data_IF_374487858017
#
_entry.id   IF_374487858017
#
_cell.length_a   1.000
_cell.length_b   1.000
_cell.length_c   1.000
_cell.angle_alpha   90.00
_cell.angle_beta   90.00
_cell.angle_gamma   90.00
#
_symmetry.space_group_name_H-M   'P 1'
#
loop_
_entity.id
_entity.type
_entity.pdbx_description
1 polymer ?
#
# COMPACT_ATOMS: atom_id res chain seq x y z
N UNK A 1 11.02 11.02 -17.09
CA UNK A 1 9.62 11.01 -18.02
C UNK A 1 9.30 11.88 -19.03
N UNK A 2 9.43 11.15 -20.22
CA UNK A 2 8.68 12.00 -21.39
C UNK A 2 7.43 12.54 -21.42
N UNK A 3 7.11 13.70 -22.03
CA UNK A 3 5.72 14.60 -21.81
C UNK A 3 4.80 13.38 -22.62
N UNK A 4 4.68 12.08 -23.00
CA UNK A 4 4.22 11.40 -23.74
C UNK A 4 4.19 9.97 -22.59
N UNK A 5 4.43 10.07 -21.86
CA UNK A 5 4.37 8.92 -20.69
C UNK A 5 4.81 7.42 -21.16
N UNK A 6 5.93 8.35 -22.42
CA UNK A 6 6.35 6.72 -23.32
C UNK A 6 7.68 6.07 -22.69
N UNK A 7 8.72 6.83 -21.92
CA UNK A 7 9.68 6.51 -21.10
C UNK A 7 9.96 6.81 -19.62
N UNK A 8 9.90 6.07 -18.52
CA UNK A 8 9.95 5.91 -17.29
C UNK A 8 11.13 6.57 -17.00
N UNK A 9 11.19 7.03 -15.96
CA UNK A 9 12.31 7.02 -14.91
C UNK A 9 12.70 6.08 -14.40
N UNK A 10 13.74 5.37 -14.75
CA UNK A 10 14.29 4.16 -14.49
C UNK A 10 14.37 3.60 -13.43
N UNK A 11 14.86 4.36 -12.36
CA UNK A 11 14.76 4.66 -10.85
C UNK A 11 13.53 3.94 -10.14
N UNK A 12 13.32 2.74 -9.42
CA UNK A 12 12.19 2.27 -9.00
C UNK A 12 12.39 2.46 -7.16
N UNK A 13 11.42 3.25 -7.08
CA UNK A 13 11.41 3.40 -5.43
C UNK A 13 10.42 2.83 -4.76
N UNK A 14 10.65 2.09 -3.66
CA UNK A 14 9.97 1.25 -2.72
C UNK A 14 8.65 2.04 -2.23
N UNK A 15 8.60 3.31 -2.01
CA UNK A 15 7.51 4.27 -1.78
C UNK A 15 6.27 4.42 -2.35
N UNK A 16 6.87 4.88 -3.92
CA UNK A 16 6.13 4.30 -5.12
C UNK A 16 5.25 3.92 -5.55
N UNK A 17 6.19 2.36 -5.69
CA UNK A 17 5.62 1.02 -5.74
C UNK A 17 3.94 0.70 -4.69
N UNK A 18 4.28 0.70 -3.70
CA UNK A 18 3.79 0.30 -2.55
C UNK A 18 2.77 1.69 -2.59
N UNK A 19 2.49 2.75 -2.89
CA UNK A 19 1.46 3.41 -3.18
C UNK A 19 0.57 2.91 -3.99
N UNK A 20 1.32 2.89 -5.47
CA UNK A 20 0.98 2.43 -6.95
C UNK A 20 0.18 0.89 -6.29
N UNK A 21 0.86 -0.04 -5.87
CA UNK A 21 -0.30 -1.18 -5.20
C UNK A 21 -1.43 -1.02 -4.71
N UNK A 22 -1.41 -0.50 -3.63
CA UNK A 22 -2.68 0.60 -3.01
C UNK A 22 -3.69 0.77 -4.09
N UNK A 23 -3.14 2.02 -4.22
CA UNK A 23 -4.07 2.65 -5.27
C UNK A 23 -4.89 1.47 -6.83
N UNK A 24 -3.91 0.63 -7.23
CA UNK A 24 -4.33 -0.37 -8.53
C UNK A 24 -5.19 -1.09 -7.40
N UNK A 25 -4.84 -1.09 -6.71
CA UNK A 25 -5.41 -2.53 -6.06
C UNK A 25 -7.29 -2.01 -5.26
N UNK A 26 -7.13 -1.15 -4.90
CA UNK A 26 -8.52 -0.29 -5.06
C UNK A 26 -9.58 0.06 -6.14
N UNK A 27 -9.03 0.43 -7.29
CA UNK A 27 -9.30 0.80 -8.66
C UNK A 27 -9.66 -0.91 -8.91
N UNK A 28 -8.87 -1.67 -8.81
CA UNK A 28 -9.46 -3.29 -9.29
C UNK A 28 -10.76 -3.36 -8.88
N UNK A 29 -11.14 -3.39 -7.57
CA UNK A 29 -12.08 -3.58 -7.01
C UNK A 29 -13.23 -2.56 -7.39
N UNK A 30 -12.96 -1.32 -7.49
CA UNK A 30 -13.98 0.08 -7.70
C UNK A 30 -14.52 -0.14 -9.16
N UNK A 31 -13.84 -0.82 -9.99
CA UNK A 31 -13.84 -1.02 -11.38
C UNK A 31 -14.24 -2.41 -12.19
N UNK A 32 -13.50 -3.14 -11.23
CA UNK A 32 -13.76 -4.27 -11.93
C UNK A 32 -13.07 -4.52 -13.21
N UNK A 33 -11.99 -3.79 -13.49
CA UNK A 33 -11.41 -3.78 -14.71
C UNK A 33 -9.80 -4.45 -14.86
N UNK A 34 -9.80 -5.67 -15.81
CA UNK A 34 -8.57 -6.91 -15.78
C UNK A 34 -7.10 -5.99 -15.42
N UNK A 35 -7.18 -4.86 -16.30
CA UNK A 35 -5.83 -3.96 -16.31
C UNK A 35 -5.33 -3.96 -14.65
N UNK A 36 -6.46 -3.22 -14.23
CA UNK A 36 -5.95 -3.14 -12.75
C UNK A 36 -5.47 -4.16 -11.82
N UNK A 37 -6.24 -5.04 -11.98
CA UNK A 37 -5.77 -6.28 -11.60
C UNK A 37 -4.49 -6.84 -11.76
N UNK A 38 -4.20 -7.48 -12.75
CA UNK A 38 -3.22 -7.32 -13.70
C UNK A 38 -1.65 -6.69 -13.19
N UNK A 39 -2.01 -4.86 -13.09
CA UNK A 39 -0.77 -3.93 -12.91
C UNK A 39 -1.03 -4.97 -11.33
N UNK A 40 -1.73 -4.93 -10.40
CA UNK A 40 -1.73 -5.01 -8.96
C UNK A 40 -0.73 -6.33 -8.20
N UNK A 41 -0.84 -7.59 -9.39
CA UNK A 41 -0.47 -8.62 -9.21
C UNK A 41 0.96 -8.82 -9.55
N UNK A 42 1.50 -7.82 -11.11
CA UNK A 42 2.61 -7.93 -11.50
C UNK A 42 3.52 -6.71 -10.34
N UNK A 43 3.16 -5.96 -9.87
CA UNK A 43 3.42 -5.17 -8.72
C UNK A 43 4.03 -6.03 -7.48
N UNK A 44 2.92 -6.13 -6.90
CA UNK A 44 3.39 -7.40 -6.08
C UNK A 44 4.31 -8.30 -6.37
N UNK A 45 4.12 -8.97 -7.10
CA UNK A 45 5.62 -10.00 -7.63
C UNK A 45 6.76 -9.21 -7.90
N UNK A 46 6.82 -8.31 -8.39
CA UNK A 46 7.97 -7.83 -8.65
C UNK A 46 8.80 -7.06 -7.31
N UNK A 47 7.91 -6.34 -6.04
CA UNK A 47 8.38 -6.39 -4.46
C UNK A 47 8.58 -7.18 -3.86
N UNK A 48 7.86 -8.46 -4.07
CA UNK A 48 8.43 -9.37 -3.23
C UNK A 48 9.46 -10.10 -4.35
N UNK A 49 9.95 -10.55 -5.63
CA UNK A 49 10.69 -10.78 -5.91
C UNK A 49 12.04 -9.95 -5.96
N UNK A 50 12.37 -8.51 -5.68
CA UNK A 50 13.05 -7.79 -6.11
C UNK A 50 14.00 -7.03 -5.32
N UNK A 51 12.56 -6.47 -4.35
CA UNK A 51 12.84 -5.43 -3.21
C UNK A 51 12.90 -6.49 -2.02
N UNK A 52 12.24 -7.46 -1.53
CA UNK A 52 11.81 -8.26 -0.71
C UNK A 52 13.41 -9.03 0.04
N UNK A 53 13.67 -8.65 1.40
CA UNK A 53 15.38 -8.92 1.69
C UNK A 53 14.67 -10.53 2.42
N UNK A 54 16.30 -11.38 2.45
CA UNK A 54 15.72 -12.57 2.96
C UNK A 54 15.11 -12.51 4.38
N UNK A 55 15.13 -11.92 5.19
CA UNK A 55 14.65 -11.77 6.86
C UNK A 55 13.49 -10.96 6.84
N UNK A 56 12.71 -10.03 5.55
CA UNK A 56 11.67 -9.88 5.36
C UNK A 56 11.03 -8.44 5.37
N UNK A 57 11.82 -7.76 5.95
CA UNK A 57 11.69 -6.22 5.14
C UNK A 57 11.88 -6.09 3.93
N UNK A 58 11.35 -4.85 3.58
CA UNK A 58 11.84 -4.37 1.73
C UNK A 58 12.74 -3.45 1.62
N UNK A 59 13.76 -3.50 0.65
CA UNK A 59 14.61 -2.78 0.58
C UNK A 59 14.41 -1.05 -0.12
N UNK A 60 14.81 -0.06 -0.35
CA UNK A 60 14.57 1.29 -0.82
C UNK A 60 14.71 1.39 -2.10
N UNK A 61 15.70 0.80 -3.03
CA UNK A 61 15.54 1.30 -4.44
C UNK A 61 16.28 0.38 -4.97
N UNK A 62 16.33 0.38 -6.24
CA UNK A 62 16.41 0.32 -7.38
C UNK A 62 17.44 1.28 -8.23
N UNK A 63 18.49 1.45 -8.50
CA UNK A 63 19.20 2.27 -9.47
C UNK A 63 18.63 2.50 -10.85
N UNK A 64 18.55 3.76 -11.69
CA UNK A 64 18.01 3.64 -12.87
C UNK A 64 19.62 3.37 -13.90
N UNK A 65 20.76 3.59 -13.31
CA UNK A 65 22.01 3.24 -13.84
C UNK A 65 22.64 1.37 -13.69
N UNK A 66 22.72 1.07 -14.87
CA UNK A 66 23.35 -0.65 -14.97
C UNK A 66 24.70 -0.31 -15.79
N UNK A 67 25.62 -0.54 -15.66
CA UNK A 67 27.01 -0.19 -15.86
C UNK A 67 27.39 1.33 -16.46
N UNK A 68 26.73 2.12 -15.57
CA UNK A 68 26.72 3.69 -15.88
C UNK A 68 26.33 4.19 -17.33
N UNK A 69 25.11 3.75 -17.31
CA UNK A 69 23.97 4.23 -18.34
C UNK A 69 22.82 3.93 -17.87
N UNK A 70 22.15 4.64 -17.86
CA UNK A 70 20.59 5.16 -17.40
C UNK A 70 19.90 3.90 -18.65
N UNK A 71 18.66 2.93 -17.83
CA UNK A 71 17.79 2.30 -17.68
C UNK A 71 18.41 0.88 -19.12
N UNK A 72 19.63 1.09 -19.19
CA UNK A 72 20.31 -0.34 -20.14
C UNK A 72 20.09 -1.74 -19.50
N UNK A 73 19.61 -1.77 -18.50
CA UNK A 73 19.39 -2.90 -18.03
C UNK A 73 17.98 -3.52 -18.95
N UNK A 74 16.98 -2.54 -19.21
CA UNK A 74 15.28 -2.46 -19.11
C UNK A 74 15.60 -2.68 -20.83
N UNK A 75 16.55 -1.92 -21.98
CA UNK A 75 16.41 -1.79 -22.96
C UNK A 75 16.32 -2.91 -23.79
N UNK A 76 16.29 -2.90 -24.96
CA UNK A 76 16.37 -4.17 -26.24
C UNK A 76 16.68 -3.64 -27.48
N UNK A 77 17.09 -4.40 -28.35
CA UNK A 77 16.99 -4.44 -29.50
C UNK A 77 16.27 -5.17 -30.18
N UNK A 78 15.41 -5.20 -31.42
CA UNK A 78 14.60 -6.00 -32.40
C UNK A 78 15.48 -7.83 -32.44
N UNK A 79 16.76 -7.25 -32.93
CA UNK A 79 17.59 -8.62 -33.06
C UNK A 79 17.80 -9.52 -32.21
N UNK A 80 17.99 -8.64 -30.84
CA UNK A 80 18.38 -9.68 -29.75
C UNK A 80 17.08 -10.73 -29.30
N UNK A 81 15.81 -10.06 -29.47
CA UNK A 81 14.84 -10.34 -29.25
C UNK A 81 13.87 -11.24 -30.22
N UNK A 82 14.38 -11.30 -31.42
CA UNK A 82 14.36 -12.17 -32.11
C UNK A 82 14.98 -13.27 -32.31
N UNK A 83 16.47 -13.57 -32.11
CA UNK A 83 17.67 -14.72 -31.86
C UNK A 83 16.32 -15.00 -30.54
N UNK A 84 16.32 -14.81 -29.54
CA UNK A 84 15.33 -14.95 -28.25
C UNK A 84 13.89 -15.83 -28.19
N UNK A 85 12.81 -15.57 -29.12
CA UNK A 85 11.52 -15.88 -29.05
C UNK A 85 11.70 -16.76 -30.95
N UNK A 86 10.79 -17.46 -30.69
CA UNK A 86 10.12 -17.83 -31.94
C UNK A 86 9.33 -16.90 -32.95
N UNK A 87 9.26 -17.34 -34.48
CA UNK A 87 8.37 -16.35 -34.82
C UNK A 87 7.29 -16.36 -34.48
N UNK A 88 6.30 -17.05 -34.06
CA UNK A 88 4.94 -17.31 -33.45
C UNK A 88 4.65 -16.34 -32.66
N UNK A 89 6.21 -16.29 -31.23
CA UNK A 89 6.26 -15.33 -30.20
C UNK A 89 6.37 -13.88 -30.08
N UNK A 90 7.31 -13.74 -31.81
CA UNK A 90 8.08 -12.72 -31.72
C UNK A 90 7.16 -11.42 -32.22
N UNK A 91 6.40 -12.23 -33.74
CA UNK A 91 5.38 -10.79 -34.37
C UNK A 91 4.29 -10.24 -33.53
N UNK A 92 3.59 -10.93 -32.46
CA UNK A 92 2.64 -10.12 -31.56
C UNK A 92 3.95 -9.53 -30.53
N UNK A 93 4.89 -10.09 -30.35
CA UNK A 93 5.24 -9.04 -29.09
C UNK A 93 5.92 -7.95 -29.89
N UNK A 94 6.31 -8.11 -31.24
CA UNK A 94 7.01 -6.53 -31.94
C UNK A 94 6.15 -5.43 -32.32
N UNK A 95 4.86 -5.84 -32.63
CA UNK A 95 3.57 -5.58 -32.59
C UNK A 95 2.96 -4.42 -31.26
N UNK A 96 2.58 -5.27 -30.44
CA UNK A 96 2.34 -5.22 -28.96
C UNK A 96 3.56 -3.93 -28.17
N UNK A 97 5.08 -4.35 -28.33
CA UNK A 97 5.71 -3.47 -27.61
C UNK A 97 6.98 -2.36 -28.65
N UNK A 98 6.10 -2.50 -29.92
CA UNK A 98 6.73 -1.04 -30.74
C UNK A 98 8.36 -1.94 -31.06
N UNK A 99 8.82 -3.02 -31.18
CA UNK A 99 9.96 -3.40 -31.92
C UNK A 99 9.82 -3.48 -33.60
N UNK A 100 8.66 -3.27 -34.03
CA UNK A 100 8.24 -2.96 -35.69
C UNK A 100 8.17 -1.07 -35.86
N UNK A 101 8.69 -0.62 -35.28
CA UNK A 101 8.97 1.16 -35.27
C UNK A 101 10.76 1.43 -34.87
N UNK A 102 10.66 2.46 -34.62
CA UNK A 102 12.01 3.40 -35.09
C UNK A 102 12.37 3.15 -33.46
N UNK A 103 13.62 3.15 -32.90
CA UNK A 103 13.72 3.64 -31.29
C UNK A 103 13.48 4.49 -30.32
N UNK A 104 12.98 4.53 -29.67
CA UNK A 104 12.10 5.20 -28.60
C UNK A 104 13.24 5.52 -27.47
N UNK A 105 14.74 5.13 -27.41
CA UNK A 105 15.08 5.25 -26.21
C UNK A 105 16.99 5.23 -26.46
N UNK A 106 17.65 6.15 -27.08
CA UNK A 106 18.86 6.50 -27.11
C UNK A 106 19.39 5.57 -28.46
N UNK A 107 18.50 4.93 -29.85
CA UNK A 107 18.64 4.17 -30.02
C UNK A 107 18.72 2.27 -29.88
N UNK A 108 17.89 2.48 -28.85
CA UNK A 108 17.86 0.99 -28.46
C UNK A 108 16.40 1.39 -28.23
N UNK A 109 14.96 0.19 -27.64
CA UNK A 109 13.61 -0.04 -27.58
C UNK A 109 13.49 -0.26 -25.96
N UNK A 110 12.52 0.54 -25.18
CA UNK A 110 11.78 0.79 -24.08
C UNK A 110 10.74 0.08 -24.65
N UNK A 111 10.39 -0.87 -23.85
CA UNK A 111 9.16 -1.88 -24.32
C UNK A 111 8.02 -0.91 -23.36
N UNK A 112 7.64 -0.12 -24.32
CA UNK A 112 6.02 0.43 -24.24
C UNK A 112 4.87 -0.29 -25.05
N UNK A 113 4.01 -0.56 -24.46
CA UNK A 113 2.78 -0.49 -24.79
C UNK A 113 1.75 0.27 -26.14
N UNK A 114 1.73 -0.17 -27.52
CA UNK A 114 1.71 0.48 -28.51
C UNK A 114 0.46 0.12 -29.13
N UNK A 115 0.10 -1.50 -29.17
CA UNK A 115 -1.49 -1.86 -29.96
C UNK A 115 -1.75 -2.72 -29.04
N UNK A 116 -3.66 -2.73 -29.16
CA UNK A 116 -4.59 -3.56 -28.05
C UNK A 116 -3.73 -5.16 -28.17
N UNK A 117 -4.27 -5.58 -27.70
CA UNK A 117 -4.29 -7.66 -27.97
C UNK A 117 -4.91 -7.54 -29.06
N UNK A 118 -6.53 -6.91 -28.93
CA UNK A 118 -7.64 -7.10 -30.44
C UNK A 118 -6.91 -6.74 -31.14
N UNK A 119 -6.60 -5.77 -31.44
CA UNK A 119 -5.75 -5.59 -33.06
C UNK A 119 -4.88 -6.50 -33.16
N UNK A 120 -4.17 -6.75 -32.45
CA UNK A 120 -3.03 -7.54 -32.92
C UNK A 120 -3.66 -9.07 -33.60
N UNK A 121 -4.42 -9.37 -32.58
CA UNK A 121 -5.54 -10.47 -32.88
C UNK A 121 -6.02 -10.58 -34.33
N UNK A 122 -6.64 -9.47 -34.93
CA UNK A 122 -7.21 -8.90 -35.91
C UNK A 122 -6.04 -8.89 -36.95
N UNK A 123 -5.13 -8.41 -36.96
CA UNK A 123 -3.91 -8.16 -37.95
C UNK A 123 -3.38 -9.39 -38.14
N UNK A 124 -3.05 -10.24 -37.29
CA UNK A 124 -2.51 -11.73 -37.35
C UNK A 124 -3.50 -12.81 -37.45
N UNK A 125 -4.82 -12.54 -37.57
CA UNK A 125 -5.70 -13.23 -37.97
C UNK A 125 -6.28 -14.61 -36.49
N UNK A 126 -5.32 -14.22 -35.42
CA UNK A 126 -5.28 -15.19 -34.51
C UNK A 126 -6.55 -15.04 -33.60
N UNK A 127 -6.91 -15.34 -32.48
CA UNK A 127 -7.87 -14.84 -31.21
C UNK A 127 -7.18 -14.42 -30.28
N UNK A 128 -7.81 -14.06 -29.20
CA UNK A 128 -7.01 -12.99 -27.88
C UNK A 128 -6.33 -13.20 -27.03
N UNK A 129 -6.66 -15.04 -27.16
CA UNK A 129 -6.56 -15.72 -25.94
C UNK A 129 -4.82 -16.27 -26.35
N UNK A 130 -5.02 -16.40 -27.96
CA UNK A 130 -3.59 -16.91 -28.11
C UNK A 130 -2.57 -16.21 -28.07
N UNK A 131 -2.77 -14.69 -28.61
CA UNK A 131 -2.07 -13.57 -28.70
C UNK A 131 -1.55 -12.88 -27.39
N UNK A 132 -2.50 -13.16 -26.32
CA UNK A 132 -2.01 -13.24 -24.86
C UNK A 132 -1.11 -14.13 -24.39
N UNK A 133 -1.51 -15.19 -24.94
CA UNK A 133 -0.48 -16.20 -24.39
C UNK A 133 0.79 -16.27 -25.06
N UNK A 134 0.90 -15.92 -26.27
CA UNK A 134 2.11 -16.17 -26.96
C UNK A 134 3.08 -14.48 -26.58
N UNK A 135 2.54 -13.44 -26.16
CA UNK A 135 2.98 -12.67 -25.43
C UNK A 135 3.29 -12.90 -24.01
N UNK A 136 2.61 -13.37 -23.18
CA UNK A 136 3.15 -13.66 -22.04
C UNK A 136 4.14 -14.81 -21.62
N UNK A 137 4.31 -15.59 -22.85
CA UNK A 137 5.65 -16.62 -22.78
C UNK A 137 6.45 -16.02 -23.03
N UNK A 138 6.51 -14.74 -24.14
CA UNK A 138 7.23 -13.93 -24.50
C UNK A 138 8.09 -13.20 -23.64
N UNK A 139 7.39 -12.51 -22.49
CA UNK A 139 7.71 -11.97 -21.58
C UNK A 139 8.42 -12.77 -20.50
N UNK A 140 7.78 -13.54 -19.99
CA UNK A 140 8.51 -14.60 -19.22
C UNK A 140 10.29 -15.14 -19.94
N UNK A 141 9.90 -15.37 -21.12
CA UNK A 141 11.49 -15.82 -21.58
C UNK A 141 12.49 -14.56 -21.38
N UNK A 142 12.02 -13.04 -22.05
CA UNK A 142 12.86 -12.09 -21.87
C UNK A 142 13.27 -11.78 -20.66
N UNK A 143 12.22 -11.61 -19.90
CA UNK A 143 12.60 -11.87 -18.18
C UNK A 143 13.49 -12.31 -17.39
N UNK A 144 13.53 -13.55 -17.82
CA UNK A 144 14.86 -14.92 -17.93
C UNK A 144 16.14 -14.15 -17.98
N UNK A 145 16.09 -13.89 -19.46
CA UNK A 145 17.35 -13.37 -20.01
C UNK A 145 18.02 -12.24 -18.98
N UNK A 146 16.88 -11.16 -19.38
CA UNK A 146 17.25 -9.82 -18.48
C UNK A 146 17.84 -10.11 -17.06
N UNK A 147 17.47 -10.98 -16.12
CA UNK A 147 17.56 -11.12 -15.14
C UNK A 147 19.05 -11.65 -14.97
N UNK A 148 19.97 -11.91 -16.01
CA UNK A 148 21.48 -12.51 -15.83
C UNK A 148 22.09 -11.33 -16.70
N UNK A 149 21.58 -10.24 -17.03
CA UNK A 149 22.37 -9.34 -16.85
C UNK A 149 23.26 -8.36 -15.86
N UNK A 150 23.74 -7.14 -16.28
CA UNK A 150 24.40 -6.57 -14.88
C UNK A 150 23.52 -6.01 -13.97
N UNK A 151 22.98 -6.34 -13.29
CA UNK A 151 21.93 -5.57 -12.40
C UNK A 151 22.30 -4.20 -11.62
N UNK A 152 20.97 -3.11 -12.01
CA UNK A 152 21.36 -1.92 -11.24
C UNK A 152 21.83 -1.98 -9.86
N UNK A 153 22.50 -1.16 -9.42
CA UNK A 153 22.79 -0.94 -7.75
C UNK A 153 21.42 -1.08 -7.47
N UNK A 154 21.23 -2.09 -6.05
CA UNK A 154 20.33 -1.09 -5.12
C UNK A 154 20.84 -1.13 -4.04
N UNK A 155 19.78 -0.15 -3.44
CA UNK A 155 20.56 0.47 -1.99
C UNK A 155 19.23 -0.13 -1.14
N UNK A 156 20.09 -1.12 -0.23
CA UNK A 156 19.77 -2.44 0.64
C UNK A 156 19.34 -1.63 2.75
N UNK A 157 19.23 -0.52 2.62
CA UNK A 157 18.27 0.50 3.70
C UNK A 157 17.19 0.00 3.62
N UNK A 158 16.31 -0.57 4.52
CA UNK A 158 15.14 -0.62 5.16
C UNK A 158 14.59 0.52 5.65
N UNK A 159 14.19 1.37 4.64
CA UNK A 159 13.26 2.53 5.59
C UNK A 159 11.95 1.78 6.16
N UNK A 160 11.88 2.49 7.08
CA UNK A 160 10.75 2.20 8.25
C UNK A 160 9.31 2.94 7.71
N UNK A 161 9.13 4.43 7.45
CA UNK A 161 8.00 4.67 6.74
C UNK A 161 8.02 3.96 5.50
N UNK A 162 8.73 3.56 4.50
CA UNK A 162 8.35 3.21 3.06
C UNK A 162 8.01 1.55 3.18
N UNK A 163 8.27 0.79 4.56
CA UNK A 163 7.85 -0.45 4.63
C UNK A 163 6.51 -0.12 6.10
N UNK A 164 6.38 1.22 6.37
CA UNK A 164 4.95 0.63 6.78
C UNK A 164 3.57 1.03 5.33
N UNK A 165 4.11 1.88 4.99
CA UNK A 165 3.50 2.09 3.38
C UNK A 165 3.49 0.78 2.32
N UNK A 166 4.35 0.07 2.47
CA UNK A 166 4.35 -1.52 1.75
C UNK A 166 3.97 -2.45 2.37
N UNK A 167 3.56 -2.31 3.69
CA UNK A 167 2.88 -3.72 3.91
C UNK A 167 1.22 -2.83 3.99
N UNK A 168 0.69 -1.57 4.21
CA UNK A 168 -0.48 -0.82 3.28
C UNK A 168 -0.96 -1.47 2.40
N UNK A 169 0.08 -1.57 1.35
CA UNK A 169 0.53 -1.94 -0.01
C UNK A 169 -0.34 -3.04 -0.32
N UNK A 170 0.71 -4.44 0.10
CA UNK A 170 0.24 -5.41 0.19
C UNK A 170 -0.82 -6.29 0.92
N UNK A 171 -1.54 -5.43 2.27
CA UNK A 171 -2.75 -6.06 2.16
C UNK A 171 -3.49 -5.48 1.88
N UNK A 172 -4.10 -4.58 1.27
CA UNK A 172 -4.48 -4.14 -0.05
C UNK A 172 -4.81 -4.79 -1.05
N UNK A 173 -3.90 -5.25 -1.77
CA UNK A 173 -3.29 -6.07 -3.26
C UNK A 173 -3.98 -8.00 -2.32
N UNK A 174 -3.56 -7.98 -1.07
CA UNK A 174 -4.02 -9.36 -0.89
C UNK A 174 -5.32 -9.60 -0.78
N UNK A 175 -5.86 -8.46 -0.34
CA UNK A 175 -7.80 -8.45 -0.63
C UNK A 175 -8.30 -8.55 -1.56
N UNK A 176 -7.65 -7.52 -2.54
CA UNK A 176 -8.49 -7.44 -4.01
C UNK A 176 -7.93 -8.21 -4.69
N UNK A 177 -6.49 -9.27 -4.49
CA UNK A 177 -6.23 -10.42 -5.58
C UNK A 177 -7.23 -11.58 -4.88
N UNK A 178 -7.29 -11.54 -3.58
CA UNK A 178 -7.78 -13.06 -2.90
C UNK A 178 -6.46 -13.72 -2.57
N UNK A 179 -4.94 -13.03 -2.14
CA UNK A 179 -4.09 -13.67 -2.00
C UNK A 179 -3.12 -13.64 -0.48
N UNK A 180 -3.68 -14.60 0.19
CA UNK A 180 -3.12 -14.66 1.24
C UNK A 180 -1.09 -14.90 1.45
N UNK A 181 -0.57 -14.78 0.24
CA UNK A 181 0.54 -15.18 0.47
C UNK A 181 1.14 -13.01 0.38
N UNK A 182 0.65 -12.44 -0.10
CA UNK A 182 0.86 -10.89 -0.07
C UNK A 182 0.45 -10.42 1.23
N UNK A 183 -0.69 -10.88 1.94
CA UNK A 183 -0.66 -10.63 3.28
C UNK A 183 0.10 -11.46 4.76
N UNK A 184 0.79 -12.88 4.24
CA UNK A 184 1.57 -13.25 4.89
C UNK A 184 3.51 -12.16 4.53
N UNK A 185 3.48 -11.65 3.51
CA UNK A 185 4.07 -11.12 3.23
C UNK A 185 4.09 -9.67 4.21
N UNK A 186 3.15 -9.29 4.27
CA UNK A 186 3.09 -8.13 5.47
C UNK A 186 3.38 -8.24 6.26
N UNK A 187 2.86 -9.17 6.98
CA UNK A 187 2.67 -9.91 8.24
C UNK A 187 4.67 -10.12 8.72
N UNK A 188 5.36 -10.66 7.96
CA UNK A 188 6.92 -10.80 7.90
C UNK A 188 7.84 -9.63 7.92
N UNK A 189 7.20 -8.52 7.13
CA UNK A 189 7.58 -7.12 6.97
C UNK A 189 7.28 -6.51 8.49
N UNK A 190 6.25 -6.41 8.77
CA UNK A 190 5.34 -6.06 10.43
C UNK A 190 6.93 -6.89 11.41
N UNK A 191 6.72 -8.03 11.45
CA UNK A 191 7.68 -8.41 12.53
C UNK A 191 9.08 -8.25 12.44
N UNK A 192 9.61 -8.11 11.53
CA UNK A 192 11.12 -7.57 10.82
C UNK A 192 11.24 -6.20 11.44
N UNK A 193 10.62 -5.17 10.85
CA UNK A 193 10.10 -4.10 11.46
C UNK A 193 9.81 -4.17 13.09
N UNK A 194 9.38 -5.10 14.10
CA UNK A 194 8.88 -4.67 15.04
C UNK A 194 10.01 -5.40 16.22
N UNK A 195 10.96 -6.40 15.80
CA UNK A 195 12.02 -7.32 16.25
C UNK A 195 13.30 -6.47 15.58
N UNK A 196 13.77 -5.63 14.58
CA UNK A 196 14.62 -4.58 14.32
C UNK A 196 14.80 -3.13 14.69
N UNK A 197 13.39 -2.71 14.55
CA UNK A 197 13.88 -1.00 14.38
C UNK A 197 12.61 -0.53 16.11
N UNK A 198 12.13 -1.14 16.68
CA UNK A 198 11.50 -0.95 17.97
C UNK A 198 12.44 -1.50 18.85
N UNK A 199 13.14 -0.49 19.85
CA UNK A 199 13.55 -0.73 20.84
C UNK A 199 13.49 0.31 21.81
N UNK A 200 13.65 -0.22 23.25
CA UNK A 200 13.14 0.77 24.81
C UNK A 200 11.76 1.28 24.45
N UNK A 201 10.29 1.27 23.36
CA UNK A 201 9.16 1.33 23.13
C UNK A 201 9.37 2.86 22.26
N UNK A 202 10.53 2.88 21.45
CA UNK A 202 10.92 3.99 20.52
C UNK A 202 11.43 3.00 18.84
N UNK A 203 10.57 3.68 17.82
CA UNK A 203 10.89 3.59 16.25
C UNK A 203 12.15 4.51 15.86
N UNK A 204 12.87 3.24 15.38
CA UNK A 204 14.28 3.68 14.41
C UNK A 204 14.09 3.92 13.08
N UNK A 205 14.65 4.89 12.34
CA UNK A 205 14.40 5.03 11.06
C UNK A 205 14.48 4.39 9.74
N UNK A 206 15.47 3.57 10.51
CA UNK A 206 16.68 2.62 9.46
C UNK A 206 17.29 1.67 9.48
N UNK A 207 17.26 0.52 9.26
CA UNK A 207 17.53 -0.78 9.47
C UNK A 207 18.79 -1.13 8.06
N UNK A 208 20.35 -0.94 8.28
CA UNK A 208 20.95 -1.41 7.23
C UNK A 208 22.51 -1.90 7.81
N UNK A 209 22.95 -3.15 7.05
CA UNK A 209 24.20 -3.16 7.85
C UNK A 209 24.21 -4.17 8.05
N UNK A 210 23.02 -4.57 9.31
CA UNK A 210 22.80 -5.88 10.44
C UNK A 210 22.32 -4.87 11.46
N UNK A 211 22.15 -3.30 11.63
CA UNK A 211 22.09 -2.18 12.37
C UNK A 211 20.38 -1.31 11.91
N UNK A 212 19.85 -0.77 13.12
CA UNK A 212 19.25 -0.31 12.97
C UNK A 212 19.40 1.22 13.78
N UNK A 213 19.26 2.81 12.88
CA UNK A 213 19.92 3.38 13.35
C UNK A 213 18.95 4.74 12.89
N UNK A 214 18.75 5.80 13.95
CA UNK A 214 18.77 7.15 13.55
C UNK A 214 17.46 6.99 14.52
N UNK A 215 16.65 7.92 15.56
CA UNK A 215 15.72 7.76 16.06
C UNK A 215 14.71 8.24 15.02
N UNK A 216 13.29 7.62 14.62
CA UNK A 216 12.19 7.73 13.94
C UNK A 216 11.56 9.10 13.93
N UNK A 217 11.18 9.59 12.88
CA UNK A 217 10.33 10.86 12.53
C UNK A 217 8.76 10.45 12.87
N UNK A 218 8.24 11.21 12.74
CA UNK A 218 6.51 11.18 12.42
C UNK A 218 5.88 10.60 11.12
N UNK A 219 6.86 10.28 9.93
CA UNK A 219 6.31 9.81 9.01
C UNK A 219 6.69 8.01 9.35
N UNK A 220 7.79 8.02 10.24
CA UNK A 220 7.99 7.04 10.51
C UNK A 220 6.93 5.90 10.74
N UNK A 221 6.14 6.90 12.14
CA UNK A 221 5.28 6.31 13.17
C UNK A 221 4.03 6.08 12.40
N UNK A 222 3.89 7.09 11.37
CA UNK A 222 2.01 7.75 10.86
C UNK A 222 2.06 6.55 9.82
N UNK A 223 3.09 6.31 8.70
CA UNK A 223 2.94 5.12 7.84
C UNK A 223 2.62 4.24 8.43
N UNK A 224 3.53 3.76 9.82
CA UNK A 224 3.92 2.17 9.45
C UNK A 224 2.78 1.60 10.60
N UNK A 225 1.56 3.21 11.37
CA UNK A 225 0.55 2.51 12.52
C UNK A 225 -0.80 2.55 11.42
N UNK A 226 -0.60 3.29 9.78
CA UNK A 226 -1.46 3.58 8.86
C UNK A 226 -1.64 1.89 8.10
N UNK A 227 -0.08 1.16 7.91
CA UNK A 227 0.35 0.14 7.19
C UNK A 227 -0.41 -1.09 8.06
N UNK A 228 0.03 -1.12 9.45
CA UNK A 228 -0.86 -1.97 10.58
C UNK A 228 -2.28 -1.58 10.68
N UNK A 229 -3.33 -0.57 10.49
CA UNK A 229 -4.60 -0.93 9.90
C UNK A 229 -4.84 -1.15 8.89
N UNK A 230 -4.65 -1.43 7.88
CA UNK A 230 -4.73 -1.87 6.49
C UNK A 230 -4.76 -3.33 6.55
N UNK A 231 -3.13 -4.22 7.32
CA UNK A 231 -2.96 -5.06 7.42
C UNK A 231 -4.10 -6.29 8.70
N UNK A 232 -4.38 -4.70 9.44
CA UNK A 232 -5.89 -5.52 10.48
C UNK A 232 -7.18 -5.53 9.42
N UNK A 233 -7.50 -5.23 8.39
CA UNK A 233 -7.99 -5.32 7.51
C UNK A 233 -8.24 -6.82 6.72
N UNK A 234 -6.72 -7.06 5.93
CA UNK A 234 -6.82 -8.21 5.62
C UNK A 234 -7.01 -9.75 6.25
N UNK A 235 -6.22 -8.83 7.72
CA UNK A 235 -5.95 -10.46 8.66
C UNK A 235 -5.87 -10.05 9.99
N UNK A 236 -6.64 -10.75 10.81
CA UNK A 236 -7.03 -9.95 12.20
C UNK A 236 -5.49 -10.27 12.52
N UNK A 237 -4.72 -9.46 13.51
CA UNK A 237 -3.72 -9.93 14.45
C UNK A 237 -3.75 -8.82 15.99
N UNK A 238 -3.65 -9.51 16.75
CA UNK A 238 -3.67 -8.51 18.04
C UNK A 238 -2.96 -7.77 18.32
N UNK A 239 -1.33 -8.36 18.11
CA UNK A 239 -0.20 -7.60 18.18
C UNK A 239 -0.26 -6.50 17.21
N UNK A 240 -0.17 -6.77 15.69
CA UNK A 240 -0.59 -5.16 15.00
C UNK A 240 -1.31 -4.31 15.36
N UNK A 241 -2.70 -4.97 15.96
CA UNK A 241 -3.28 -3.70 17.29
C UNK A 241 -2.88 -2.96 18.02
N UNK A 242 -2.37 -4.10 18.91
CA UNK A 242 -1.13 -3.41 20.13
C UNK A 242 -0.40 -2.35 19.46
N UNK A 243 0.31 -2.95 18.47
CA UNK A 243 1.95 -2.04 18.29
C UNK A 243 0.94 -0.97 17.27
N UNK A 244 0.03 -0.81 16.61
CA UNK A 244 -0.33 0.22 16.45
C UNK A 244 -0.98 1.91 17.17
N UNK A 245 -1.57 1.57 18.35
CA UNK A 245 -1.62 1.77 19.60
C UNK A 245 -0.71 2.09 20.17
N UNK A 246 1.12 1.52 20.31
CA UNK A 246 1.70 1.75 20.69
C UNK A 246 2.69 3.06 19.99
N UNK A 247 2.28 2.68 18.76
CA UNK A 247 2.89 3.75 17.67
C UNK A 247 2.23 5.45 17.92
N UNK A 248 1.05 5.48 18.21
CA UNK A 248 -0.50 6.17 17.97
C UNK A 248 0.56 7.11 19.09
N UNK A 249 0.19 6.80 20.78
CA UNK A 249 0.24 6.92 21.63
C UNK A 249 1.80 7.67 21.89
N UNK A 250 3.09 7.48 21.42
CA UNK A 250 4.42 8.08 20.73
C UNK A 250 4.79 8.80 20.55
N UNK A 251 3.79 8.85 19.23
CA UNK A 251 3.23 10.13 18.51
C UNK A 251 2.14 10.98 19.75
N UNK A 252 1.46 10.97 20.29
CA UNK A 252 0.83 11.74 21.23
C UNK A 252 1.72 12.43 22.21
N UNK A 253 2.73 11.68 22.75
CA UNK A 253 3.53 12.23 23.61
C UNK A 253 4.32 12.91 23.65
N UNK A 254 5.19 12.80 22.20
CA UNK A 254 6.49 13.26 21.93
C UNK A 254 6.50 13.97 20.56
N UNK A 255 5.61 14.47 19.96
CA UNK A 255 5.78 14.90 18.71
C UNK A 255 3.91 15.88 18.68
N UNK A 256 3.37 16.17 19.50
CA UNK A 256 2.60 16.92 19.52
C UNK A 256 3.34 18.50 19.70
N UNK A 257 2.05 19.14 18.59
CA UNK A 257 1.82 20.76 19.20
C UNK A 257 1.13 21.02 20.06
N UNK A 258 1.43 20.63 21.19
CA UNK A 258 0.00 21.48 22.47
C UNK A 258 0.14 23.04 22.36
N UNK A 259 0.21 23.94 21.75
CA UNK A 259 -0.36 25.35 21.27
C UNK A 259 -0.86 25.20 20.42
N UNK A 260 -0.49 24.84 18.73
CA UNK A 260 -0.76 25.11 17.47
C UNK A 260 -1.82 23.58 16.93
N UNK A 261 -1.60 22.76 17.35
CA UNK A 261 -1.68 21.42 16.96
C UNK A 261 -1.09 20.98 15.67
N UNK A 262 -1.28 20.05 15.75
CA UNK A 262 -0.48 18.60 14.43
C UNK A 262 0.33 18.31 15.00
N UNK A 263 1.07 17.97 14.41
CA UNK A 263 2.72 17.02 14.88
C UNK A 263 4.11 17.38 14.19
N UNK A 264 4.76 17.72 14.95
CA UNK A 264 6.36 18.27 14.66
C UNK A 264 6.54 17.24 13.96
N UNK A 265 7.67 17.11 13.06
CA UNK A 265 8.43 16.05 12.27
C UNK A 265 9.46 15.02 13.19
N UNK A 266 9.94 16.05 14.22
CA UNK A 266 11.00 15.18 14.91
C UNK A 266 9.87 15.56 16.68
N UNK A 267 10.61 14.41 17.46
CA UNK A 267 10.58 14.01 18.71
C UNK A 267 11.11 14.98 19.17
N UNK A 268 10.27 15.85 20.86
CA UNK A 268 10.51 16.57 21.77
C UNK A 268 12.02 16.28 22.55
N UNK A 269 12.30 14.65 22.47
CA UNK A 269 13.70 14.31 22.83
C UNK A 269 14.77 14.55 22.06
N UNK A 270 14.50 14.31 21.03
CA UNK A 270 15.37 14.53 20.30
C UNK A 270 16.82 15.64 19.85
N UNK A 271 17.82 14.89 19.29
CA UNK A 271 18.57 16.34 19.23
C UNK A 271 18.44 17.85 18.98
N UNK A 272 18.57 18.92 19.77
CA UNK A 272 18.71 20.30 19.65
C UNK A 272 18.60 20.81 18.27
N UNK A 273 17.43 21.13 17.50
CA UNK A 273 17.65 21.76 16.18
C UNK A 273 17.32 23.15 16.03
N UNK A 274 17.63 23.87 14.97
CA UNK A 274 17.11 25.59 14.72
C UNK A 274 15.87 25.57 14.76
N UNK A 275 14.92 24.61 13.92
CA UNK A 275 14.10 24.68 14.01
C UNK A 275 13.26 22.96 13.81
N UNK A 276 11.74 22.83 13.99
CA UNK A 276 11.26 22.05 14.57
C UNK A 276 10.29 22.01 13.41
N UNK A 277 10.58 21.44 12.07
CA UNK A 277 9.19 21.45 10.64
C UNK A 277 7.95 21.09 11.45
N UNK A 278 6.70 21.49 10.57
CA UNK A 278 5.62 20.70 11.09
C UNK A 278 4.99 20.78 9.06
N UNK A 279 5.04 19.07 8.75
CA UNK A 279 4.82 19.06 7.08
C UNK A 279 3.36 19.23 7.06
N UNK A 280 2.29 19.78 6.38
CA UNK A 280 1.38 19.81 6.21
C UNK A 280 0.91 19.25 4.47
N UNK A 281 2.06 19.86 3.81
CA UNK A 281 1.85 19.42 2.03
C UNK A 281 2.50 18.04 2.08
N UNK A 282 1.65 17.25 1.09
CA UNK A 282 2.35 16.44 0.50
C UNK A 282 2.99 16.62 -0.71
N UNK A 283 3.84 15.79 -0.74
CA UNK A 283 5.11 15.30 -1.81
C UNK A 283 4.81 14.12 -2.46
N UNK A 284 6.15 13.42 -2.93
CA UNK A 284 6.18 12.20 -3.47
C UNK A 284 5.42 11.26 -2.23
N UNK A 285 5.79 11.66 -1.01
CA UNK A 285 5.34 10.61 0.08
C UNK A 285 4.00 11.16 0.58
N UNK A 286 2.71 10.91 0.75
CA UNK A 286 1.72 11.56 1.61
C UNK A 286 2.33 12.09 2.88
N UNK A 287 2.37 13.37 3.66
CA UNK A 287 2.49 14.33 4.68
C UNK A 287 2.05 13.38 5.86
N UNK A 288 3.28 12.97 7.08
CA UNK A 288 3.24 12.25 8.17
C UNK A 288 1.76 12.80 8.95
N UNK A 289 1.42 14.59 8.96
CA UNK A 289 0.34 14.96 9.44
C UNK A 289 -0.78 14.27 9.17
N UNK A 290 -0.77 14.38 7.69
CA UNK A 290 -2.13 14.07 6.82
C UNK A 290 -2.73 12.32 7.38
N UNK A 291 -1.42 11.49 7.04
CA UNK A 291 -1.87 9.85 7.63
C UNK A 291 -1.86 9.82 9.28
N UNK A 292 -0.99 10.96 10.03
CA UNK A 292 -1.51 10.76 11.70
C UNK A 292 -2.62 11.11 11.81
N UNK A 293 -3.49 11.80 11.12
CA UNK A 293 -4.59 12.42 11.31
C UNK A 293 -5.84 11.49 11.12
N UNK A 294 -5.51 10.39 9.80
CA UNK A 294 -6.36 9.58 9.42
C UNK A 294 -6.26 8.40 10.12
N UNK A 295 -4.86 8.20 10.69
CA UNK A 295 -5.42 6.67 11.69
C UNK A 295 -5.44 7.01 12.56
N UNK A 296 -5.63 8.13 13.06
CA UNK A 296 -6.17 8.74 15.10
C UNK A 296 -8.03 8.99 14.35
N UNK A 297 -8.47 9.14 13.56
CA UNK A 297 -9.49 8.87 12.99
C UNK A 297 -10.17 7.59 13.43
N UNK A 298 -9.54 6.74 12.49
CA UNK A 298 -9.77 5.61 12.12
C UNK A 298 -9.63 4.73 13.71
N UNK A 299 -8.22 4.75 14.60
CA UNK A 299 -8.18 4.04 15.31
C UNK A 299 -9.16 4.06 16.93
N UNK A 300 -9.37 5.84 16.45
CA UNK A 300 -10.26 6.25 17.61
C UNK A 300 -11.60 5.89 17.83
N UNK A 301 -12.39 5.95 16.58
CA UNK A 301 -13.30 5.14 16.39
C UNK A 301 -13.49 3.54 16.53
N UNK A 302 -12.65 2.80 15.92
CA UNK A 302 -12.47 1.20 16.55
C UNK A 302 -12.32 1.21 17.46
N UNK A 303 -11.38 1.78 18.68
CA UNK A 303 -11.33 1.99 19.86
C UNK A 303 -12.43 2.49 21.39
N UNK A 304 -12.76 3.26 20.70
CA UNK A 304 -14.20 4.40 21.06
C UNK A 304 -13.06 5.20 22.12
N UNK A 305 -12.31 6.11 21.60
CA UNK A 305 -11.13 6.83 21.89
C UNK A 305 -10.94 8.06 21.58
N UNK A 306 -11.81 8.76 22.46
CA UNK A 306 -11.84 10.35 22.31
C UNK A 306 -11.11 11.12 21.66
N UNK A 307 -9.60 10.80 22.77
CA UNK A 307 -8.48 11.63 22.95
C UNK A 307 -7.60 11.37 21.49
N UNK A 308 -8.25 10.39 20.26
CA UNK A 308 -7.58 10.23 18.86
C UNK A 308 -8.06 11.23 18.21
N UNK A 309 -8.92 11.62 18.50
CA UNK A 309 -10.36 12.37 17.15
C UNK A 309 -10.02 13.82 17.50
N UNK A 310 -9.69 14.49 19.02
CA UNK A 310 -9.63 15.19 19.34
C UNK A 310 -8.19 15.63 18.73
N UNK A 311 -7.19 14.51 18.70
CA UNK A 311 -6.08 14.96 18.49
C UNK A 311 -6.09 15.07 16.67
N UNK A 312 -6.93 14.52 16.08
CA UNK A 312 -6.89 14.41 14.74
C UNK A 312 -7.59 15.68 14.38
N UNK A 313 -8.58 16.16 15.30
CA UNK A 313 -9.14 17.47 14.90
C UNK A 313 -7.96 18.62 14.87
N UNK A 314 -7.20 18.78 16.34
CA UNK A 314 -6.25 20.41 16.66
C UNK A 314 -5.12 19.89 15.32
N UNK A 315 -4.90 18.72 14.74
CA UNK A 315 -4.31 18.43 13.27
C UNK A 315 -4.71 19.52 12.50
N UNK A 316 -5.75 18.82 12.44
CA UNK A 316 -7.18 19.64 10.84
C UNK A 316 -7.13 21.01 10.94
N UNK A 317 -7.43 21.54 11.85
CA UNK A 317 -7.39 23.02 12.57
C UNK A 317 -6.03 24.09 12.54
N UNK A 318 -5.31 22.69 12.59
CA UNK A 318 -3.89 24.11 12.26
C UNK A 318 -3.28 23.81 11.10
N UNK A 319 -3.31 22.91 9.76
CA UNK A 319 -3.55 22.76 8.74
C UNK A 319 -4.50 23.40 7.88
N UNK A 320 -5.85 23.68 8.01
CA UNK A 320 -6.90 24.61 7.63
C UNK A 320 -5.93 25.79 6.70
N UNK A 321 -5.61 26.83 7.12
CA UNK A 321 -4.84 27.54 6.23
C UNK A 321 -4.37 27.30 5.34
N UNK A 322 -3.69 26.08 5.46
CA UNK A 322 -2.98 25.71 4.28
C UNK A 322 -3.58 24.88 3.20
N UNK A 323 -4.57 23.94 3.32
CA UNK A 323 -5.56 23.58 3.15
C UNK A 323 -6.47 24.28 2.07
N UNK A 324 -6.38 25.51 2.23
CA UNK A 324 -7.56 26.47 1.71
C UNK A 324 -6.54 27.24 0.42
N UNK A 325 -5.43 27.46 0.97
CA UNK A 325 -4.88 28.12 0.23
C UNK A 325 -4.16 27.65 -1.28
N UNK A 326 -3.85 26.08 -0.85
CA UNK A 326 -3.42 25.22 -1.73
C UNK A 326 -4.18 23.40 -1.81
N UNK A 327 -5.26 23.41 -1.99
CA UNK A 327 -5.55 22.04 -1.59
C UNK A 327 -4.88 21.11 -2.00
N UNK A 328 -4.73 21.09 -3.54
CA UNK A 328 -3.85 20.03 -4.65
C UNK A 328 -2.35 19.74 -4.00
N UNK A 329 -1.69 20.68 -2.62
CA UNK A 329 -0.71 19.94 -2.13
C UNK A 329 -1.42 19.23 -0.88
N UNK A 330 -2.61 18.93 -0.47
CA UNK A 330 -2.98 18.43 0.95
C UNK A 330 -4.09 17.51 0.65
N UNK A 331 -3.64 16.50 -0.57
CA UNK A 331 -4.93 15.18 -0.40
C UNK A 331 -5.20 14.47 0.82
N UNK A 332 -3.84 14.23 1.10
CA UNK A 332 -3.92 13.54 2.26
C UNK A 332 -4.72 13.56 3.68
N UNK A 333 -4.51 15.17 3.96
CA UNK A 333 -5.28 16.15 4.76
C UNK A 333 -6.67 16.35 4.75
N UNK A 334 -7.13 16.31 3.28
CA UNK A 334 -8.15 16.74 2.80
C UNK A 334 -9.13 15.07 2.98
N UNK A 335 -8.33 14.19 2.83
CA UNK A 335 -9.01 12.40 3.47
C UNK A 335 -9.07 12.71 4.32
N UNK A 336 -8.66 12.68 5.36
CA UNK A 336 -8.78 13.39 6.69
C UNK A 336 -9.85 13.99 7.43
N UNK A 337 -9.55 15.00 6.69
CA UNK A 337 -10.84 15.89 7.10
C UNK A 337 -12.47 15.45 6.34
N UNK A 338 -12.45 14.62 4.66
CA UNK A 338 -13.83 14.10 4.67
C UNK A 338 -14.02 12.80 5.59
N UNK A 339 -13.18 11.99 6.56
CA UNK A 339 -13.56 11.35 7.92
C UNK A 339 -13.36 11.17 8.75
N UNK A 340 -13.25 12.70 9.26
CA UNK A 340 -13.63 13.56 9.74
C UNK A 340 -14.86 13.90 10.05
N UNK A 341 -14.97 14.58 9.24
CA UNK A 341 -16.79 15.13 9.09
C UNK A 341 -17.68 14.26 8.44
N UNK A 342 -17.43 13.27 8.03
CA UNK A 342 -18.46 12.04 7.58
C UNK A 342 -17.62 10.86 8.13
N UNK A 343 -17.68 10.64 9.76
CA UNK A 343 -17.11 9.42 10.19
C UNK A 343 -17.05 8.13 9.51
N UNK A 344 -15.94 7.48 9.36
CA UNK A 344 -16.30 6.15 8.36
C UNK A 344 -17.12 4.93 9.25
N UNK A 345 -16.80 4.15 8.25
CA UNK A 345 -17.89 3.23 8.77
C UNK A 345 -17.13 2.13 9.16
N UNK A 346 -17.24 1.84 10.50
CA UNK A 346 -15.87 0.51 11.08
C UNK A 346 -17.07 -0.41 11.31
N UNK A 347 -16.50 -1.39 10.79
CA UNK A 347 -17.36 -3.04 10.35
C UNK A 347 -16.38 -3.93 11.35
N UNK A 348 -17.36 -4.63 12.03
CA UNK A 348 -16.43 -5.50 13.07
C UNK A 348 -17.10 -6.98 12.74
N UNK A 349 -16.13 -7.97 12.81
CA UNK A 349 -17.08 -9.10 12.22
C UNK A 349 -16.71 -10.01 13.45
N UNK A 350 -17.45 -10.81 14.36
CA UNK A 350 -16.90 -11.73 15.29
C UNK A 350 -17.62 -13.13 14.90
N UNK A 351 -16.83 -14.14 15.23
CA UNK A 351 -17.26 -15.39 14.58
C UNK A 351 -16.09 -16.57 14.33
N UNK A 352 -16.16 -17.71 14.01
CA UNK A 352 -15.01 -18.60 13.52
C UNK A 352 -14.11 -18.25 12.35
N UNK A 353 -12.99 -18.25 12.55
CA UNK A 353 -12.20 -18.03 11.55
C UNK A 353 -12.74 -18.27 9.70
N UNK A 354 -12.92 -19.49 9.69
CA UNK A 354 -13.64 -19.70 8.48
C UNK A 354 -14.63 -19.45 7.89
N UNK A 355 -15.66 -18.91 8.63
CA UNK A 355 -16.92 -17.94 8.69
C UNK A 355 -16.53 -16.61 8.06
N UNK A 356 -15.31 -15.82 8.99
CA UNK A 356 -15.07 -14.77 9.21
C UNK A 356 -14.50 -14.67 7.62
N UNK A 357 -13.22 -15.43 7.06
CA UNK A 357 -12.77 -15.48 5.84
C UNK A 357 -14.03 -15.49 4.46
N UNK A 358 -14.56 -15.94 4.79
CA UNK A 358 -16.43 -15.70 3.64
C UNK A 358 -17.13 -14.69 3.80
N UNK A 359 -16.64 -13.63 4.93
CA UNK A 359 -17.73 -12.71 5.13
C UNK A 359 -17.16 -11.34 4.67
N UNK A 360 -15.55 -11.65 5.06
CA UNK A 360 -14.89 -11.40 4.47
C UNK A 360 -14.59 -10.47 3.34
N UNK A 361 -14.28 -11.50 2.50
CA UNK A 361 -14.45 -11.61 1.18
C UNK A 361 -16.12 -11.53 0.26
N UNK A 362 -16.56 -11.37 0.93
CA UNK A 362 -18.25 -10.87 0.15
C UNK A 362 -18.11 -9.25 0.73
N UNK A 363 -17.74 -8.98 2.02
CA UNK A 363 -17.67 -7.60 1.70
C UNK A 363 -16.92 -6.81 1.02
N UNK A 364 -15.32 -7.16 0.52
CA UNK A 364 -14.37 -6.25 0.02
C UNK A 364 -14.41 -6.64 -1.41
N UNK A 365 -15.45 -7.26 -2.19
CA UNK A 365 -16.36 -7.15 -3.04
C UNK A 365 -16.89 -5.84 -3.34
N UNK A 366 -17.41 -5.29 -2.09
CA UNK A 366 -18.19 -3.84 -2.25
C UNK A 366 -17.42 -2.69 -1.92
N UNK A 367 -16.61 -1.59 -3.32
CA UNK A 367 -15.58 -0.86 -3.11
C UNK A 367 -16.28 0.14 -2.10
N UNK A 368 -15.92 0.91 -0.91
CA UNK A 368 -16.07 1.83 -0.02
C UNK A 368 -14.87 2.40 0.65
N UNK A 369 -14.27 3.45 0.17
CA UNK A 369 -13.04 4.07 0.55
C UNK A 369 -13.31 4.17 2.37
N UNK A 370 -14.52 4.76 2.56
CA UNK A 370 -14.75 5.57 3.63
C UNK A 370 -14.84 4.12 4.88
N UNK A 371 -14.71 2.96 4.87
CA UNK A 371 -15.05 1.67 5.53
C UNK A 371 -13.77 0.99 6.05
N UNK A 372 -13.61 0.57 7.04
CA UNK A 372 -12.87 -0.18 7.23
C UNK A 372 -13.32 -1.56 8.48
N UNK A 373 -12.91 -2.34 7.97
CA UNK A 373 -13.40 -3.83 8.44
C UNK A 373 -12.37 -4.53 9.19
N UNK A 374 -12.83 -4.99 10.38
CA UNK A 374 -11.14 -5.89 11.56
C UNK A 374 -12.38 -7.25 11.71
N UNK A 375 -12.47 -8.16 11.26
CA UNK A 375 -12.62 -9.78 10.97
C UNK A 375 -12.37 -10.43 13.02
N UNK A 376 -12.51 -10.23 13.79
CA UNK A 376 -11.60 -10.56 15.11
C UNK A 376 -12.73 -12.03 15.41
N UNK A 377 -11.17 -13.24 15.53
CA UNK A 377 -11.82 -14.64 15.93
C UNK A 377 -12.80 -14.37 17.33
N UNK A 378 -13.66 -15.52 17.73
CA UNK A 378 -14.30 -15.60 18.80
C UNK A 378 -13.81 -15.96 19.88
N UNK A 379 -12.59 -16.36 19.48
CA UNK A 379 -11.32 -17.23 20.54
C UNK A 379 -10.42 -15.99 20.14
N UNK A 380 -10.32 -14.79 19.46
CA UNK A 380 -9.44 -13.77 20.77
C UNK A 380 -9.40 -13.47 21.72
N UNK A 381 -8.08 -12.97 22.08
CA UNK A 381 -7.87 -12.69 23.96
C UNK A 381 -7.57 -11.17 23.95
N UNK A 382 -7.42 -10.87 25.23
CA UNK A 382 -7.10 -9.36 25.48
C UNK A 382 -7.22 -8.19 24.64
N UNK A 383 -8.56 -8.77 23.74
CA UNK A 383 -9.29 -7.41 22.91
C UNK A 383 -9.65 -6.05 23.68
N UNK A 384 -9.52 -4.99 23.56
CA UNK A 384 -9.56 -3.46 23.76
C UNK A 384 -11.51 -3.73 23.74
N UNK A 385 -11.49 -2.93 25.19
CA UNK A 385 -12.97 -2.66 25.67
C UNK A 385 -13.77 -2.72 24.62
N UNK A 386 -13.86 -1.89 23.68
CA UNK A 386 -14.76 -1.74 23.03
C UNK A 386 -15.17 -2.86 21.62
N UNK A 387 -14.10 -3.80 21.20
CA UNK A 387 -13.90 -4.89 20.83
C UNK A 387 -14.21 -5.92 21.58
N UNK A 388 -13.95 -6.31 22.96
CA UNK A 388 -15.01 -6.82 23.67
C UNK A 388 -15.75 -6.99 23.67
N UNK A 389 -16.67 -5.77 24.00
CA UNK A 389 -18.16 -5.24 24.03
C UNK A 389 -19.20 -6.04 22.61
N UNK A 390 -18.00 -6.42 21.64
CA UNK A 390 -18.62 -6.79 20.47
C UNK A 390 -18.33 -8.33 20.22
N UNK A 391 -19.67 -9.08 21.23
CA UNK A 391 -19.63 -10.66 21.23
C UNK A 391 -19.96 -11.62 19.87
N UNK A 392 -19.48 -12.48 20.12
CA UNK A 392 -19.96 -13.70 19.20
C UNK A 392 -20.77 -14.01 19.69
N UNK A 393 -22.18 -14.39 18.32
CA UNK A 393 -23.27 -15.16 19.01
C UNK A 393 -23.75 -16.08 18.07
N UNK A 394 -22.61 -17.74 18.60
CA UNK A 394 -22.83 -18.93 18.31
C UNK A 394 -22.82 -19.53 16.56
N UNK A 395 -22.53 -18.03 15.55
CA UNK A 395 -21.99 -17.86 14.16
C UNK A 395 -21.14 -16.63 14.11
N UNK A 396 -20.87 -16.35 12.84
CA UNK A 396 -20.60 -15.21 12.64
C UNK A 396 -21.69 -13.81 12.13
N UNK A 397 -21.47 -12.83 12.65
CA UNK A 397 -22.06 -11.57 13.25
C UNK A 397 -21.44 -10.68 12.81
N UNK A 398 -21.95 -9.56 12.49
CA UNK A 398 -21.50 -8.20 12.03
C UNK A 398 -21.79 -7.32 12.72
N UNK A 399 -20.78 -5.86 13.06
CA UNK A 399 -21.44 -4.37 13.99
C UNK A 399 -20.91 -3.91 13.36
N UNK A 400 -22.11 -2.98 12.88
CA UNK A 400 -22.18 -1.78 11.69
C UNK A 400 -21.88 -1.29 12.48
N UNK A 401 -20.70 -0.08 12.85
CA UNK A 401 -20.63 1.48 13.36
C UNK A 401 -20.79 2.25 13.00
N UNK A 402 -20.95 3.78 13.19
CA UNK A 402 -20.54 4.92 12.78
C UNK A 402 -20.41 5.78 13.41
N UNK A 403 -18.99 6.63 13.50
CA UNK A 403 -18.59 7.10 14.64
C UNK A 403 -18.41 6.04 16.26
N UNK A 404 -19.22 7.32 16.98
CA UNK A 404 -19.26 6.62 17.86
C UNK A 404 -20.59 5.18 19.10
N UNK A 405 -21.38 5.46 17.75
CA UNK A 405 -22.39 4.63 17.73
C UNK A 405 -22.46 3.45 16.66
N UNK A 406 -23.01 2.08 17.35
CA UNK A 406 -23.17 0.75 16.61
C UNK A 406 -24.82 0.34 16.28
N UNK A 407 -25.20 0.05 15.03
CA UNK A 407 -26.84 -0.58 14.97
C UNK A 407 -26.39 -1.81 16.06
N UNK A 408 -27.86 -2.49 16.11
CA UNK A 408 -27.75 -3.93 16.97
C UNK A 408 -27.08 -4.77 15.29
N UNK A 409 -26.31 -6.31 16.46
CA UNK A 409 -25.67 -7.07 15.41
C UNK A 409 -26.76 -7.12 14.71
N UNK A 410 -26.14 -7.51 13.43
CA UNK A 410 -26.43 -8.25 12.08
C UNK A 410 -26.75 -9.90 12.08
N UNK A 411 -26.96 -10.57 12.22
CA UNK A 411 -26.35 -11.70 12.12
C UNK A 411 -26.29 -12.67 10.89
N UNK A 412 -26.68 -12.24 9.50
CA UNK A 412 -26.61 -12.88 8.64
C UNK A 412 -25.97 -12.12 7.40
N UNK A 413 -24.99 -13.38 6.62
CA UNK A 413 -24.31 -12.19 5.76
C UNK A 413 -25.01 -11.48 4.28
N UNK A 414 -26.54 -12.29 4.65
CA UNK A 414 -27.09 -11.65 3.31
C UNK A 414 -27.57 -10.16 4.03
N UNK A 415 -28.01 -9.68 5.06
CA UNK A 415 -28.64 -8.72 5.85
C UNK A 415 -27.33 -7.95 5.56
N UNK A 416 -26.40 -7.95 5.93
CA UNK A 416 -25.20 -7.61 6.05
C UNK A 416 -24.89 -6.16 4.58
N UNK A 417 -24.91 -7.23 3.13
CA UNK A 417 -24.48 -6.97 1.95
C UNK A 417 -25.95 -6.19 1.75
N UNK A 418 -27.08 -6.47 2.11
CA UNK A 418 -28.17 -5.79 1.73
C UNK A 418 -28.00 -4.15 2.43
N UNK A 419 -27.49 -4.08 3.83
CA UNK A 419 -27.27 -2.76 4.54
C UNK A 419 -26.07 -1.87 3.65
N UNK A 420 -25.14 -2.81 3.50
CA UNK A 420 -23.81 -2.13 2.61
C UNK A 420 -24.20 -1.70 1.22
N UNK A 421 -25.11 -1.94 0.45
CA UNK A 421 -25.43 -1.47 -0.66
C UNK A 421 -26.51 -0.73 -0.68
N UNK A 422 -27.03 -0.42 0.35
CA UNK A 422 -28.30 0.63 0.41
C UNK A 422 -27.37 2.22 1.28
N UNK A 423 -26.22 1.90 1.20
CA UNK A 423 -25.63 2.88 1.72
C UNK A 423 -24.43 3.68 0.70
#
# INVERSE_FOLDING_TARGET
>A
VDPYWMIPHFEKMLYDNAQLLGVYAQAAVATGEPLFRRVTAETAEWLLRDLRSPEGGFYSTLDADSEGHEGKFYVWTPDEVRDLLDVEQYEPFAQRFGLDRDANFEGQWHLHTFKSIADIATDLRLDEATVETRIDEARARLLEVRNQRVWPGRDEKILTSWNGMTIGGLARASRALERDDLAGAAVQAMHFLRARCWKDGRLLAVHTDGESRFPAYLDDYAMLAWGLLELLEARWDADALAWAVELVDVMLEHFTDHEAGGFYFTADDHESLILRPKTFSDDATPAGNGVAARVLIRLGYLLGETRYIDAAEATLRAAHAAIERYPHGHGTLLMALEEFTSPPWILVLRGESDELDVWRSEVDKLYDPHRMIVAVPSDAKNLPAALASKKALGGAVAYVCRGMTCSPPVPTLAQLVRELRGQ
#
